data_IF_208507219421
#
_entry.id   IF_208507219421
#
_cell.length_a   1.000
_cell.length_b   1.000
_cell.length_c   1.000
_cell.angle_alpha   90.00
_cell.angle_beta   90.00
_cell.angle_gamma   90.00
#
_symmetry.space_group_name_H-M   'P 1'
#
loop_
_entity.id
_entity.type
_entity.pdbx_description
1 polymer ?
#
# COMPACT_ATOMS: atom_id res chain seq x y z
N UNK A 1 71.61 -15.94 21.35
CA UNK A 1 70.38 -15.62 20.66
C UNK A 1 69.18 -15.76 21.85
N UNK A 2 68.58 -14.54 22.19
CA UNK A 2 67.50 -14.62 23.63
C UNK A 2 65.75 -15.01 22.95
N UNK A 3 65.72 -16.08 23.48
CA UNK A 3 64.31 -17.13 22.90
C UNK A 3 63.40 -15.96 23.25
N UNK A 4 63.47 -15.10 24.43
CA UNK A 4 62.21 -14.28 25.09
C UNK A 4 61.79 -13.08 23.46
N UNK A 5 62.75 -12.53 22.84
CA UNK A 5 62.68 -11.64 22.01
C UNK A 5 61.58 -12.51 21.22
N UNK A 6 61.95 -13.62 20.22
CA UNK A 6 61.22 -14.22 19.36
C UNK A 6 59.99 -14.14 19.76
N UNK A 7 59.52 -14.42 20.78
CA UNK A 7 58.38 -15.20 21.66
C UNK A 7 57.45 -13.89 21.92
N UNK A 8 57.94 -12.55 22.70
CA UNK A 8 57.44 -11.38 22.28
C UNK A 8 56.95 -11.02 21.05
N UNK A 9 57.94 -11.19 19.94
CA UNK A 9 57.51 -10.82 18.62
C UNK A 9 56.15 -11.54 17.61
N UNK A 10 56.32 -13.00 18.45
CA UNK A 10 55.24 -13.93 17.84
C UNK A 10 54.00 -13.44 18.44
N UNK A 11 54.02 -13.09 20.04
CA UNK A 11 52.83 -13.03 20.41
C UNK A 11 52.01 -11.33 20.14
N UNK A 12 52.74 -10.70 19.73
CA UNK A 12 52.13 -9.05 19.22
C UNK A 12 52.14 -9.49 17.56
N UNK A 13 52.77 -10.01 16.87
CA UNK A 13 52.10 -10.55 15.53
C UNK A 13 50.77 -11.34 15.84
N UNK A 14 51.09 -12.61 16.20
CA UNK A 14 49.31 -13.16 16.58
C UNK A 14 48.45 -12.27 17.30
N UNK A 15 48.45 -11.09 18.04
CA UNK A 15 47.59 -10.69 18.37
C UNK A 15 47.07 -9.63 17.46
N UNK A 16 47.66 -8.96 16.89
CA UNK A 16 47.82 -8.36 15.50
C UNK A 16 46.41 -8.93 14.26
N UNK A 17 47.25 -10.20 14.25
CA UNK A 17 46.39 -10.73 13.31
C UNK A 17 45.07 -10.79 14.12
N UNK A 18 44.71 -11.32 15.29
CA UNK A 18 43.95 -12.33 16.03
C UNK A 18 42.75 -10.52 15.77
N UNK A 19 43.32 -9.19 16.32
CA UNK A 19 42.64 -8.28 15.83
C UNK A 19 41.93 -7.78 14.75
N UNK A 20 42.64 -7.96 13.44
CA UNK A 20 42.25 -7.90 11.87
C UNK A 20 41.64 -8.55 11.50
N UNK A 21 41.50 -10.17 12.30
CA UNK A 21 40.43 -11.22 11.94
C UNK A 21 39.26 -10.60 12.79
N UNK A 22 39.29 -10.08 13.55
CA UNK A 22 38.06 -9.76 14.41
C UNK A 22 37.26 -8.32 13.79
N UNK A 23 38.53 -7.13 13.45
CA UNK A 23 38.00 -6.22 13.00
C UNK A 23 37.43 -6.46 11.22
N UNK A 24 37.63 -7.55 10.55
CA UNK A 24 36.75 -8.27 9.30
C UNK A 24 35.87 -9.11 9.79
N UNK A 25 35.93 -9.93 10.48
CA UNK A 25 34.48 -10.59 11.10
C UNK A 25 33.78 -9.85 11.39
N UNK A 26 33.58 -8.68 12.38
CA UNK A 26 32.74 -7.81 12.75
C UNK A 26 32.29 -6.39 11.78
N UNK A 27 32.87 -6.43 10.73
CA UNK A 27 32.41 -5.78 9.62
C UNK A 27 32.48 -6.52 8.72
N UNK A 28 31.83 -8.18 8.60
CA UNK A 28 30.94 -8.82 7.98
C UNK A 28 29.69 -8.89 8.98
N UNK A 29 29.80 -8.73 9.95
CA UNK A 29 28.72 -8.80 10.71
C UNK A 29 27.36 -7.65 11.06
N UNK A 30 28.41 -6.31 10.79
CA UNK A 30 28.06 -5.35 10.53
C UNK A 30 27.38 -5.24 8.89
N UNK A 31 27.72 -5.58 8.25
CA UNK A 31 27.32 -6.01 7.04
C UNK A 31 25.82 -6.70 6.68
N UNK A 32 25.37 -7.14 8.04
CA UNK A 32 24.24 -7.76 8.03
C UNK A 32 23.21 -5.78 8.29
N UNK A 33 23.32 -5.64 6.62
CA UNK A 33 22.52 -4.32 6.03
C UNK A 33 21.46 -3.67 7.39
N UNK A 34 21.61 -3.32 7.79
CA UNK A 34 20.34 -2.25 8.40
C UNK A 34 19.36 -1.81 6.98
N UNK A 35 18.23 -2.45 6.92
CA UNK A 35 17.78 -2.18 5.83
C UNK A 35 17.85 -0.58 5.56
N UNK A 36 17.55 -0.83 4.18
CA UNK A 36 18.42 1.25 3.89
C UNK A 36 16.88 2.08 4.39
N UNK A 37 15.91 1.45 4.70
CA UNK A 37 14.32 2.09 5.10
C UNK A 37 14.74 2.38 6.57
N UNK A 38 15.36 2.14 7.25
CA UNK A 38 15.88 2.40 8.86
C UNK A 38 16.46 3.72 8.55
N UNK A 39 17.42 3.76 7.74
CA UNK A 39 18.13 5.30 7.45
C UNK A 39 17.72 6.32 6.98
N UNK A 40 16.30 6.35 6.60
CA UNK A 40 15.47 7.55 6.42
C UNK A 40 15.24 8.15 8.04
N UNK A 41 14.67 7.23 8.29
CA UNK A 41 14.17 7.97 9.90
C UNK A 41 15.71 8.19 10.76
N UNK A 42 16.79 8.23 10.34
CA UNK A 42 17.66 7.89 11.43
C UNK A 42 18.69 9.61 11.18
N UNK A 43 18.64 10.57 9.87
CA UNK A 43 19.11 11.83 9.97
C UNK A 43 18.82 12.91 10.71
N UNK A 44 17.41 12.58 11.87
CA UNK A 44 17.38 13.43 12.80
C UNK A 44 18.44 13.89 14.18
N UNK A 45 19.39 14.00 13.52
CA UNK A 45 20.83 14.61 14.10
C UNK A 45 20.32 15.40 14.74
N UNK A 46 20.47 14.57 16.52
CA UNK A 46 20.51 15.59 17.46
C UNK A 46 21.63 17.05 17.25
N UNK A 47 20.92 18.01 17.22
CA UNK A 47 21.73 19.22 16.14
C UNK A 47 22.65 18.64 16.21
N UNK A 48 23.53 18.72 14.87
CA UNK A 48 24.96 18.25 14.17
C UNK A 48 25.47 19.94 14.96
N UNK A 49 25.89 19.94 15.53
CA UNK A 49 27.21 20.77 16.13
C UNK A 49 27.60 21.77 15.12
N UNK A 50 27.54 21.57 13.71
CA UNK A 50 27.85 22.46 12.43
C UNK A 50 26.55 23.06 12.11
N UNK A 51 25.43 22.58 12.03
CA UNK A 51 24.29 23.16 11.71
C UNK A 51 23.03 23.50 12.84
N UNK A 52 24.50 24.97 13.49
CA UNK A 52 23.47 25.04 14.85
C UNK A 52 22.54 26.62 14.00
N UNK A 53 21.74 25.91 12.77
CA UNK A 53 20.88 26.83 12.28
C UNK A 53 19.22 26.43 13.62
N UNK A 54 18.97 28.06 13.73
CA UNK A 54 18.03 28.55 14.84
C UNK A 54 16.82 26.76 15.70
N UNK A 55 17.61 27.18 16.63
CA UNK A 55 17.43 26.12 17.54
C UNK A 55 15.77 26.78 18.02
N UNK A 56 15.17 27.56 17.75
CA UNK A 56 13.51 27.86 17.51
C UNK A 56 12.71 26.99 16.60
N UNK A 57 13.44 27.12 15.33
CA UNK A 57 12.65 26.76 14.22
C UNK A 57 12.38 25.05 13.55
N UNK A 58 11.68 24.21 13.53
CA UNK A 58 11.81 22.55 12.89
C UNK A 58 12.33 23.16 11.14
N UNK A 59 12.48 22.34 10.53
CA UNK A 59 12.18 22.33 9.15
C UNK A 59 11.20 21.50 8.29
N UNK A 60 10.62 21.81 7.56
CA UNK A 60 9.01 20.94 6.87
C UNK A 60 9.78 20.20 5.59
N UNK A 61 9.94 18.84 5.38
CA UNK A 61 10.15 17.69 4.12
C UNK A 61 9.39 19.07 2.97
N UNK A 62 10.59 18.88 2.17
CA UNK A 62 10.53 19.53 0.45
C UNK A 62 10.40 18.47 -0.51
N UNK A 63 9.50 18.90 -1.57
CA UNK A 63 9.55 17.87 -2.82
C UNK A 63 10.91 18.37 -3.59
N UNK A 64 11.96 19.09 -3.28
CA UNK A 64 13.22 19.06 -4.18
C UNK A 64 13.86 17.53 -4.50
N UNK A 65 14.27 18.53 -5.67
CA UNK A 65 15.42 16.56 -6.22
C UNK A 65 16.58 16.03 -5.76
N UNK A 66 16.57 15.53 -4.85
CA UNK A 66 17.61 14.93 -4.18
C UNK A 66 18.91 14.20 -4.34
N UNK A 67 18.56 13.38 -5.59
CA UNK A 67 18.75 12.45 -6.59
C UNK A 67 18.37 12.13 -7.90
N UNK A 68 19.14 11.59 -9.20
CA UNK A 68 18.61 11.88 -9.88
C UNK A 68 18.80 10.02 -10.34
N UNK A 69 17.76 9.56 -11.28
CA UNK A 69 17.89 8.14 -12.08
C UNK A 69 18.62 7.97 -13.10
N UNK A 70 19.68 7.27 -13.10
CA UNK A 70 19.84 6.99 -14.51
C UNK A 70 19.71 5.51 -14.93
N UNK A 71 19.26 4.80 -14.00
CA UNK A 71 19.07 3.35 -14.54
C UNK A 71 18.08 2.88 -16.06
N UNK A 72 18.02 1.41 -16.22
CA UNK A 72 17.55 1.30 -17.50
C UNK A 72 16.13 1.66 -17.46
N UNK A 73 15.26 1.87 -18.29
CA UNK A 73 14.08 2.67 -18.53
C UNK A 73 13.09 1.37 -19.71
N UNK A 74 12.48 1.25 -19.38
CA UNK A 74 11.02 0.21 -20.09
C UNK A 74 11.18 0.59 -21.66
N UNK A 75 11.41 0.35 -22.22
CA UNK A 75 11.42 -0.19 -23.60
C UNK A 75 10.13 -0.54 -24.44
N UNK A 76 9.73 0.20 -25.31
CA UNK A 76 8.47 0.55 -25.74
C UNK A 76 8.36 -1.29 -26.19
N UNK A 77 9.23 -1.95 -26.84
CA UNK A 77 9.13 -3.16 -27.27
C UNK A 77 8.83 -4.54 -25.64
N UNK A 78 8.94 -3.58 -24.84
CA UNK A 78 8.35 -5.01 -23.26
C UNK A 78 7.05 -4.57 -23.04
N UNK A 79 6.37 -3.57 -23.76
CA UNK A 79 4.95 -3.32 -23.34
C UNK A 79 3.79 -3.65 -24.94
N UNK A 80 4.70 -4.07 -25.51
CA UNK A 80 3.93 -4.97 -26.89
C UNK A 80 2.97 -5.96 -25.74
N UNK A 81 1.46 -6.09 -26.36
CA UNK A 81 0.97 -6.77 -25.20
C UNK A 81 1.00 -8.54 -26.10
N UNK A 82 0.71 -9.55 -24.75
CA UNK A 82 1.15 -10.84 -25.10
C UNK A 82 -0.44 -11.24 -24.94
N UNK A 83 -0.62 -12.04 -25.63
CA UNK A 83 -2.07 -13.04 -25.18
C UNK A 83 -1.52 -13.65 -23.90
N UNK A 84 -2.87 -13.68 -23.35
CA UNK A 84 -3.36 -14.16 -21.88
C UNK A 84 -2.89 -15.64 -22.53
N UNK A 85 -2.12 -15.94 -20.84
CA UNK A 85 -1.78 -17.48 -20.91
C UNK A 85 -2.89 -18.25 -20.81
N UNK A 86 -2.99 -19.49 -20.75
CA UNK A 86 -4.00 -20.27 -20.42
C UNK A 86 -3.12 -20.83 -19.17
N UNK A 87 -4.40 -20.50 -18.04
CA UNK A 87 -3.89 -20.74 -16.94
C UNK A 87 -4.61 -22.08 -16.01
N UNK A 88 -3.93 -23.16 -15.51
CA UNK A 88 -4.83 -24.36 -14.76
C UNK A 88 -5.34 -24.07 -14.01
N UNK A 89 -6.43 -24.33 -13.71
CA UNK A 89 -7.05 -24.64 -12.14
C UNK A 89 -8.58 -23.28 -12.23
N UNK A 90 -8.28 -22.25 -11.51
CA UNK A 90 -9.79 -21.63 -10.82
C UNK A 90 -9.48 -20.85 -12.07
N UNK A 91 -10.58 -20.09 -12.62
CA UNK A 91 -10.56 -18.51 -13.30
C UNK A 91 -12.19 -18.15 -12.57
N UNK A 92 -11.96 -16.94 -12.39
CA UNK A 92 -13.02 -16.03 -11.93
C UNK A 92 -12.74 -14.77 -11.95
N UNK A 93 -14.06 -14.27 -11.79
CA UNK A 93 -14.27 -13.03 -12.34
C UNK A 93 -14.00 -11.79 -11.10
N UNK A 94 -14.24 -12.34 -10.11
CA UNK A 94 -14.22 -11.31 -8.80
C UNK A 94 -13.15 -11.97 -7.77
N UNK A 95 -12.68 -11.62 -6.99
CA UNK A 95 -11.31 -12.04 -6.06
C UNK A 95 -11.59 -11.78 -4.95
N UNK A 96 -11.15 -12.06 -4.14
CA UNK A 96 -10.58 -11.52 -2.48
C UNK A 96 -8.83 -11.88 -2.77
N UNK A 97 -8.38 -11.09 -1.97
CA UNK A 97 -7.13 -11.13 -2.22
C UNK A 97 -6.52 -11.13 -0.62
N UNK A 98 -6.20 -11.59 -0.12
CA UNK A 98 -5.18 -11.80 1.60
C UNK A 98 -4.28 -12.03 1.22
N UNK A 99 -3.28 -11.81 2.26
CA UNK A 99 -1.97 -12.09 3.18
C UNK A 99 -2.25 -12.25 4.38
N UNK A 100 -1.69 -13.48 5.14
CA UNK A 100 -1.75 -13.62 6.07
C UNK A 100 -0.68 -15.01 6.92
N UNK A 101 -0.23 -14.23 7.92
CA UNK A 101 0.47 -14.89 8.69
C UNK A 101 0.25 -15.66 10.09
N UNK A 102 -1.55 -15.87 9.93
CA UNK A 102 -2.35 -16.82 10.92
C UNK A 102 -2.43 -18.04 10.54
N UNK A 103 -3.20 -18.60 11.23
CA UNK A 103 -4.36 -19.47 11.12
C UNK A 103 -5.72 -18.85 9.90
N UNK A 104 -6.51 -19.61 9.59
CA UNK A 104 -7.51 -19.05 8.75
C UNK A 104 -8.24 -18.16 9.67
N UNK A 105 -8.46 -16.75 9.86
CA UNK A 105 -9.17 -16.32 10.68
C UNK A 105 -10.67 -16.04 10.50
N UNK A 106 -11.33 -15.35 10.76
CA UNK A 106 -13.19 -15.28 10.47
C UNK A 106 -13.32 -15.21 9.16
N UNK A 107 -12.93 -13.53 8.78
CA UNK A 107 -13.22 -13.75 6.91
C UNK A 107 -12.70 -14.34 6.42
N UNK A 108 -11.36 -15.12 6.34
CA UNK A 108 -11.11 -16.50 5.63
C UNK A 108 -12.23 -17.48 5.39
N UNK A 109 -12.76 -17.82 6.94
CA UNK A 109 -13.63 -18.81 7.26
C UNK A 109 -15.29 -17.96 6.09
N UNK A 110 -15.34 -17.13 6.60
CA UNK A 110 -16.45 -16.47 5.64
C UNK A 110 -17.02 -16.41 4.21
N UNK A 111 -15.52 -15.90 3.51
CA UNK A 111 -15.17 -16.10 2.32
C UNK A 111 -14.99 -17.55 1.90
N UNK A 112 -14.72 -18.43 2.79
CA UNK A 112 -14.61 -19.85 1.93
C UNK A 112 -15.80 -20.71 2.35
N UNK A 113 -16.81 -20.38 3.01
CA UNK A 113 -18.54 -20.73 3.15
C UNK A 113 -19.12 -20.00 2.14
N UNK A 114 -18.99 -19.17 1.47
CA UNK A 114 -19.52 -18.75 0.48
C UNK A 114 -19.51 -19.43 -0.69
N UNK A 115 -20.93 -19.75 -0.89
CA UNK A 115 -21.69 -20.07 -2.13
C UNK A 115 -21.73 -19.23 -3.70
N UNK A 116 -21.45 -17.84 -3.71
CA UNK A 116 -21.23 -16.79 -4.31
C UNK A 116 -19.83 -16.95 -5.42
N UNK A 117 -20.16 -16.67 -6.18
CA UNK A 117 -19.09 -16.55 -7.79
C UNK A 117 -18.09 -15.35 -7.05
N UNK A 118 -17.02 -15.95 -6.13
CA UNK A 118 -16.16 -15.06 -5.47
C UNK A 118 -15.36 -16.19 -5.31
N UNK A 119 -13.71 -15.89 -5.84
CA UNK A 119 -12.68 -16.75 -5.58
C UNK A 119 -11.70 -16.20 -4.53
N UNK A 120 -11.00 -16.51 -4.05
CA UNK A 120 -9.81 -16.27 -3.11
C UNK A 120 -8.72 -17.03 -3.16
N UNK A 121 -7.80 -15.65 -3.03
CA UNK A 121 -6.63 -15.84 -2.88
C UNK A 121 -6.02 -15.96 -1.46
N UNK A 122 -5.37 -16.32 -0.94
CA UNK A 122 -4.41 -16.37 -0.04
C UNK A 122 -3.26 -16.40 0.10
N UNK A 123 -2.33 -15.18 0.57
CA UNK A 123 -0.83 -15.27 -0.19
C UNK A 123 -0.05 -15.68 0.95
N UNK A 124 0.32 -17.08 1.47
CA UNK A 124 1.11 -17.28 2.50
C UNK A 124 2.54 -16.15 2.86
N UNK A 125 3.32 -16.04 3.77
CA UNK A 125 4.32 -15.69 3.70
C UNK A 125 5.47 -16.85 4.64
N UNK A 126 6.81 -16.68 5.43
CA UNK A 126 7.49 -17.77 5.91
C UNK A 126 7.24 -17.70 7.23
N UNK A 127 6.43 -16.59 7.78
CA UNK A 127 5.76 -16.86 8.80
C UNK A 127 4.39 -16.91 9.24
N UNK A 128 3.76 -18.20 8.17
CA UNK A 128 2.14 -18.30 7.95
C UNK A 128 2.07 -19.92 7.89
N UNK A 129 1.44 -20.49 8.76
CA UNK A 129 1.13 -22.07 9.11
C UNK A 129 1.32 -22.65 7.55
N UNK A 130 2.29 -23.73 7.99
CA UNK A 130 2.40 -24.55 6.55
C UNK A 130 0.88 -25.15 6.00
N UNK A 131 0.34 -25.72 7.07
CA UNK A 131 -1.00 -26.27 7.15
C UNK A 131 -2.27 -25.16 7.01
N UNK A 132 -2.77 -25.01 6.02
CA UNK A 132 -4.15 -23.80 6.28
C UNK A 132 -5.32 -24.65 6.14
N UNK A 133 -6.15 -24.47 7.24
CA UNK A 133 -7.22 -25.98 7.12
C UNK A 133 -8.55 -25.28 6.70
N UNK A 134 -8.17 -25.06 5.62
CA UNK A 134 -9.41 -24.42 4.76
C UNK A 134 -9.54 -25.20 3.00
N UNK A 135 -10.42 -25.99 2.98
CA UNK A 135 -10.09 -26.71 1.29
C UNK A 135 -11.53 -26.45 0.78
N UNK A 136 -11.24 -25.02 0.24
CA UNK A 136 -12.66 -25.27 -1.08
C UNK A 136 -12.33 -24.97 -2.39
N UNK A 137 -13.14 -25.51 -3.27
CA UNK A 137 -12.76 -25.11 -4.70
C UNK A 137 -12.39 -23.89 -5.26
N UNK A 138 -12.99 -22.95 -4.67
CA UNK A 138 -12.91 -21.93 -5.24
C UNK A 138 -12.03 -20.63 -4.19
N UNK A 139 -11.13 -21.58 -3.13
CA UNK A 139 -9.91 -20.58 -2.74
C UNK A 139 -8.79 -21.19 -2.71
N UNK A 140 -7.93 -20.62 -2.64
CA UNK A 140 -5.99 -21.17 -2.82
C UNK A 140 -5.59 -20.38 -1.86
N UNK A 141 -4.45 -21.33 -1.27
CA UNK A 141 -3.54 -20.65 -0.51
C UNK A 141 -2.40 -21.08 -1.48
N UNK A 142 -1.87 -20.13 -1.42
CA UNK A 142 -0.54 -19.71 -2.38
C UNK A 142 1.02 -20.08 -1.39
N UNK A 143 1.19 -20.86 -0.85
CA UNK A 143 2.05 -21.42 -0.14
C UNK A 143 3.30 -20.57 -0.07
N UNK A 144 4.36 -20.98 0.67
CA UNK A 144 5.69 -20.72 0.19
C UNK A 144 6.17 -21.43 -1.02
N UNK A 145 6.45 -22.92 -0.93
CA UNK A 145 6.39 -23.59 -2.14
C UNK A 145 5.86 -23.24 -3.57
N UNK A 146 4.92 -22.65 -3.54
CA UNK A 146 3.92 -22.39 -4.58
C UNK A 146 4.41 -21.26 -5.24
N UNK A 147 4.68 -20.43 -4.16
CA UNK A 147 5.07 -18.70 -4.49
C UNK A 147 6.28 -18.68 -5.59
N UNK A 148 7.36 -19.89 -4.84
CA UNK A 148 8.85 -20.11 -5.18
C UNK A 148 8.46 -20.86 -6.93
N UNK A 149 7.62 -21.74 -7.07
CA UNK A 149 7.12 -21.58 -8.67
C UNK A 149 7.02 -20.67 -9.52
N UNK A 150 6.60 -19.87 -9.18
CA UNK A 150 5.93 -18.84 -9.83
C UNK A 150 6.72 -17.91 -10.80
N UNK A 151 6.64 -17.53 -12.05
CA UNK A 151 7.80 -17.03 -12.87
C UNK A 151 7.43 -15.57 -13.29
N UNK A 152 6.77 -14.69 -12.21
CA UNK A 152 6.82 -13.36 -11.75
C UNK A 152 7.87 -12.87 -12.07
N UNK A 153 8.09 -11.45 -12.71
CA UNK A 153 9.36 -10.76 -12.41
C UNK A 153 9.62 -10.22 -10.98
N UNK A 154 7.98 -9.47 -10.68
CA UNK A 154 8.51 -9.45 -9.09
C UNK A 154 9.30 -10.33 -7.87
N UNK A 155 9.17 -12.07 -8.27
CA UNK A 155 9.27 -12.68 -7.50
C UNK A 155 11.07 -12.37 -7.29
N UNK A 156 11.67 -11.83 -8.16
CA UNK A 156 13.16 -11.71 -7.72
C UNK A 156 13.40 -10.65 -6.74
N UNK A 157 12.77 -9.60 -7.01
CA UNK A 157 12.43 -8.61 -6.02
C UNK A 157 12.03 -8.53 -4.57
N UNK A 158 10.62 -8.96 -4.49
CA UNK A 158 9.54 -8.88 -3.34
C UNK A 158 10.56 -9.81 -2.22
N UNK A 159 10.47 -9.05 -0.71
CA UNK A 159 11.09 -10.05 0.37
C UNK A 159 10.05 -10.58 1.41
N UNK A 160 10.77 -11.40 1.56
CA UNK A 160 9.74 -12.45 2.53
C UNK A 160 9.70 -11.49 3.49
N UNK A 161 9.01 -11.68 4.66
CA UNK A 161 8.13 -11.48 5.68
C UNK A 161 8.45 -9.72 5.39
N UNK A 162 7.41 -9.26 4.47
CA UNK A 162 6.87 -8.31 3.93
C UNK A 162 5.85 -7.89 3.53
N UNK A 163 5.11 -7.08 3.86
CA UNK A 163 3.51 -6.75 3.44
C UNK A 163 3.31 -6.32 1.71
N UNK A 164 4.36 -6.16 1.16
CA UNK A 164 4.58 -6.65 -0.05
C UNK A 164 4.53 -7.77 -0.65
N UNK A 165 4.24 -8.42 -0.11
CA UNK A 165 3.93 -10.17 -0.60
C UNK A 165 2.14 -10.13 -1.20
N UNK A 166 1.65 -9.29 -0.88
CA UNK A 166 -0.08 -9.13 -1.39
C UNK A 166 0.32 -9.13 -2.68
N UNK A 167 1.28 -8.27 -3.63
CA UNK A 167 1.37 -8.07 -4.94
C UNK A 167 1.36 -9.23 -5.66
N UNK A 168 1.89 -10.58 -4.94
CA UNK A 168 2.16 -12.08 -5.67
C UNK A 168 0.38 -12.46 -5.96
N UNK A 169 -0.50 -12.27 -4.76
CA UNK A 169 -1.93 -12.57 -4.90
C UNK A 169 -2.89 -11.94 -5.62
N UNK A 170 -2.02 -10.41 -5.72
CA UNK A 170 -2.91 -9.72 -7.26
C UNK A 170 -2.66 -10.25 -8.34
N UNK A 171 -1.60 -10.37 -8.63
CA UNK A 171 -0.82 -10.76 -10.52
C UNK A 171 -1.41 -12.37 -10.51
N UNK A 172 -1.62 -13.24 -9.68
CA UNK A 172 -2.35 -14.27 -9.48
C UNK A 172 -4.00 -14.28 -9.64
N UNK A 173 -4.15 -13.03 -9.00
CA UNK A 173 -5.73 -13.09 -9.46
C UNK A 173 -6.28 -12.61 -10.63
N UNK A 174 -5.30 -11.54 -11.10
CA UNK A 174 -5.23 -11.24 -12.83
C UNK A 174 -4.99 -12.43 -13.59
N UNK A 175 -4.07 -13.26 -13.39
CA UNK A 175 -3.73 -14.43 -14.75
C UNK A 175 -4.79 -15.09 -14.64
N UNK A 176 -5.13 -15.12 -13.15
CA UNK A 176 -6.88 -15.93 -13.27
C UNK A 176 -8.20 -15.38 -13.53
N UNK A 177 -8.01 -14.37 -14.53
CA UNK A 177 -9.50 -13.56 -15.12
C UNK A 177 -9.91 -12.54 -14.11
N UNK A 178 -9.45 -12.22 -12.97
CA UNK A 178 -9.80 -11.37 -11.92
C UNK A 178 -10.40 -10.03 -12.99
N UNK A 179 -11.89 -9.36 -12.83
CA UNK A 179 -12.29 -8.34 -13.21
C UNK A 179 -12.50 -7.39 -12.33
N UNK A 180 -12.54 -7.57 -10.99
CA UNK A 180 -12.57 -6.82 -9.86
C UNK A 180 -11.82 -7.69 -8.77
N UNK A 181 -11.55 -6.74 -8.25
CA UNK A 181 -10.12 -7.51 -7.20
C UNK A 181 -10.71 -6.69 -5.39
N UNK A 182 -11.19 -7.67 -4.35
CA UNK A 182 -11.15 -6.87 -3.19
C UNK A 182 -9.84 -7.42 -2.18
N UNK A 183 -9.01 -6.21 -2.46
CA UNK A 183 -7.76 -6.28 -1.45
C UNK A 183 -8.12 -5.95 0.01
N UNK A 184 -8.09 -6.92 0.56
CA UNK A 184 -8.60 -7.18 2.60
C UNK A 184 -7.15 -7.89 3.13
N UNK A 185 -7.33 -7.60 4.07
CA UNK A 185 -6.52 -8.23 5.36
C UNK A 185 -7.10 -9.11 6.05
N UNK A 186 -6.56 -10.06 6.38
CA UNK A 186 -6.84 -10.78 7.30
C UNK A 186 -7.83 -10.75 8.83
N UNK A 187 -7.14 -9.82 9.35
CA UNK A 187 -7.73 -9.11 10.35
C UNK A 187 -9.44 -8.19 10.35
N UNK A 188 -9.71 -8.42 9.44
CA UNK A 188 -11.29 -7.69 9.39
C UNK A 188 -12.07 -8.78 9.34
N UNK A 189 -13.58 -8.61 9.57
CA UNK A 189 -14.93 -9.41 9.35
C UNK A 189 -16.03 -8.94 8.89
N UNK A 190 -16.39 -9.53 7.88
CA UNK A 190 -17.63 -9.26 6.96
C UNK A 190 -18.68 -8.66 8.07
N UNK A 191 -19.14 -8.13 8.25
CA UNK A 191 -20.44 -7.49 9.44
C UNK A 191 -21.83 -8.29 8.48
N UNK A 192 -21.91 -8.64 7.42
CA UNK A 192 -22.63 -9.85 6.74
C UNK A 192 -21.94 -10.62 6.05
N UNK A 193 -22.16 -11.96 6.27
CA UNK A 193 -21.45 -13.08 5.30
C UNK A 193 -22.47 -13.27 4.11
N UNK A 194 -23.62 -12.48 4.24
CA UNK A 194 -24.85 -12.85 3.50
C UNK A 194 -24.62 -11.85 1.92
N UNK A 195 -24.88 -12.20 0.66
CA UNK A 195 -24.71 -11.07 -0.11
C UNK A 195 -23.69 -10.66 -0.39
N UNK A 196 -22.78 -11.35 -0.43
CA UNK A 196 -21.01 -10.41 -0.56
C UNK A 196 -20.88 -9.90 -1.61
N UNK A 197 -21.24 -10.36 -2.74
CA UNK A 197 -21.32 -9.78 -4.53
C UNK A 197 -21.74 -8.84 -4.00
N UNK A 198 -22.96 -8.54 -3.65
CA UNK A 198 -23.60 -7.37 -3.78
C UNK A 198 -23.40 -6.09 -2.91
N UNK A 199 -22.71 -6.42 -1.72
CA UNK A 199 -22.09 -5.74 -0.66
C UNK A 199 -21.00 -5.40 -1.38
N UNK A 200 -20.15 -5.73 -1.83
CA UNK A 200 -18.37 -5.60 -2.09
C UNK A 200 -18.54 -5.32 -3.45
N UNK A 201 -19.46 -5.54 -4.61
CA UNK A 201 -19.20 -5.28 -6.21
C UNK A 201 -19.97 -4.59 -6.90
N UNK A 202 -21.38 -4.78 -6.45
CA UNK A 202 -22.43 -4.18 -6.95
C UNK A 202 -22.68 -2.41 -7.19
N UNK A 203 -22.10 -1.87 -7.77
CA UNK A 203 -22.38 -0.32 -7.94
C UNK A 203 -23.85 0.39 -8.21
N UNK A 204 -24.52 -0.71 -8.52
CA UNK A 204 -25.95 -0.42 -8.96
C UNK A 204 -27.16 -0.65 -7.82
N UNK A 205 -26.32 -1.43 -6.54
CA UNK A 205 -27.23 -1.60 -5.34
C UNK A 205 -26.75 -0.42 -4.27
N UNK A 206 -26.27 0.47 -4.78
CA UNK A 206 -25.50 1.67 -4.13
C UNK A 206 -26.02 2.83 -4.95
N UNK A 207 -26.04 4.19 -3.94
CA UNK A 207 -26.61 5.18 -3.94
C UNK A 207 -25.13 5.87 -3.87
N UNK A 208 -24.73 6.94 -4.72
CA UNK A 208 -23.35 7.65 -4.77
C UNK A 208 -24.17 9.31 -5.13
N UNK A 209 -22.91 9.76 -4.26
CA UNK A 209 -22.90 11.55 -3.55
C UNK A 209 -21.37 11.78 -4.57
N UNK A 210 -21.40 12.71 -5.17
CA UNK A 210 -20.23 13.45 -5.79
C UNK A 210 -19.71 14.26 -4.71
N UNK A 211 -18.84 14.62 -4.66
CA UNK A 211 -18.23 15.57 -3.41
C UNK A 211 -17.28 16.82 -4.66
N UNK A 212 -17.73 17.86 -4.10
CA UNK A 212 -17.55 18.84 -5.31
C UNK A 212 -17.05 19.82 -4.22
N UNK A 213 -15.86 20.18 -4.19
CA UNK A 213 -14.68 20.62 -3.50
C UNK A 213 -13.75 21.71 -4.12
N UNK A 214 -13.55 22.67 -3.33
CA UNK A 214 -11.90 23.58 -3.92
C UNK A 214 -10.66 23.07 -3.78
N UNK A 215 -10.68 22.12 -2.13
CA UNK A 215 -9.88 21.69 -1.25
C UNK A 215 -8.77 20.42 -1.97
N UNK A 216 -7.92 20.24 -2.09
CA UNK A 216 -6.78 19.85 -2.19
C UNK A 216 -6.70 18.17 -1.35
N UNK A 217 -7.55 18.23 -0.71
CA UNK A 217 -7.68 16.81 -0.05
C UNK A 217 -9.44 17.04 0.74
N UNK A 218 -9.90 16.01 0.61
CA UNK A 218 -11.29 15.35 1.18
C UNK A 218 -11.23 14.47 2.51
N UNK A 219 -11.28 14.54 3.74
CA UNK A 219 -11.65 13.45 4.38
C UNK A 219 -13.16 12.54 4.40
N UNK A 220 -12.66 12.07 3.99
CA UNK A 220 -14.25 10.75 3.94
C UNK A 220 -14.57 10.21 5.80
N UNK A 221 -13.50 10.10 6.30
CA UNK A 221 -14.29 9.72 7.87
C UNK A 221 -14.84 10.84 8.68
N UNK A 222 -14.63 12.48 8.49
CA UNK A 222 -15.32 13.44 9.06
C UNK A 222 -16.77 13.02 8.24
N UNK A 223 -17.06 12.76 7.01
CA UNK A 223 -18.39 12.81 6.25
C UNK A 223 -19.38 11.72 6.80
N UNK A 224 -18.38 10.54 7.80
CA UNK A 224 -19.12 9.42 7.78
C UNK A 224 -19.52 9.59 8.95
N UNK A 225 -18.98 10.69 9.77
CA UNK A 225 -18.44 10.54 11.58
C UNK A 225 -20.15 10.79 12.37
N UNK A 226 -19.94 9.99 13.03
CA UNK A 226 -21.83 9.76 14.07
C UNK A 226 -21.44 10.65 15.21
N UNK A 227 -20.20 11.39 15.05
CA UNK A 227 -20.45 12.27 16.71
C UNK A 227 -19.89 14.19 16.62
N UNK A 228 -20.66 14.81 16.58
CA UNK A 228 -20.61 16.15 16.50
C UNK A 228 -18.81 16.97 17.08
N UNK A 229 -18.63 17.52 17.00
CA UNK A 229 -17.39 18.47 17.50
C UNK A 229 -16.31 17.62 17.75
N UNK A 230 -16.36 16.29 17.30
CA UNK A 230 -14.82 15.57 16.92
C UNK A 230 -14.25 15.71 15.61
N UNK A 231 -12.99 15.36 15.62
CA UNK A 231 -12.33 15.11 14.17
C UNK A 231 -11.85 13.73 14.51
N UNK A 232 -12.07 13.13 13.22
CA UNK A 232 -11.54 12.03 13.02
C UNK A 232 -10.85 11.88 11.40
N UNK A 233 -9.27 10.87 11.11
CA UNK A 233 -8.94 10.98 10.01
C UNK A 233 -8.16 9.90 9.67
N UNK A 234 -8.36 9.32 8.22
CA UNK A 234 -7.73 8.18 7.68
C UNK A 234 -6.35 8.04 8.27
N UNK A 235 -5.78 6.72 8.22
CA UNK A 235 -3.95 6.63 8.49
C UNK A 235 -3.84 7.59 7.37
N UNK A 236 -2.55 8.16 7.38
CA UNK A 236 -1.61 9.17 5.94
C UNK A 236 -2.74 10.59 5.74
N UNK A 237 -3.25 10.68 6.49
CA UNK A 237 -4.22 12.60 6.02
C UNK A 237 -3.10 13.59 6.43
N UNK A 238 -3.01 14.31 5.70
CA UNK A 238 -2.17 15.01 6.00
C UNK A 238 -2.73 16.35 7.20
N UNK A 239 -1.34 16.18 7.89
CA UNK A 239 -1.56 16.38 9.89
C UNK A 239 -2.27 17.84 9.46
N UNK A 240 -1.53 18.89 8.65
CA UNK A 240 -1.65 20.12 8.18
C UNK A 240 -3.37 20.33 7.85
N UNK A 241 -3.77 19.44 7.25
CA UNK A 241 -5.43 19.72 7.06
C UNK A 241 -6.65 19.40 7.87
N UNK A 242 -6.28 18.54 8.55
CA UNK A 242 -7.49 17.85 10.07
C UNK A 242 -8.48 19.01 10.21
N UNK A 243 -7.63 19.99 10.66
CA UNK A 243 -8.72 20.83 10.94
C UNK A 243 -9.29 22.07 10.47
N UNK A 244 -8.75 21.70 8.80
CA UNK A 244 -9.54 23.03 8.08
C UNK A 244 -10.77 22.79 7.91
N UNK A 245 -11.91 23.59 7.91
CA UNK A 245 -13.47 23.19 7.08
C UNK A 245 -13.29 22.89 6.26
N UNK A 246 -14.24 21.84 6.42
CA UNK A 246 -14.71 21.77 4.52
C UNK A 246 -15.61 22.96 3.59
N UNK A 247 -15.45 22.79 2.51
CA UNK A 247 -16.10 23.12 1.89
C UNK A 247 -16.72 22.59 0.70
N UNK A 248 -16.93 21.54 0.91
CA UNK A 248 -17.80 20.51 -0.06
C UNK A 248 -19.03 20.31 0.23
N UNK A 249 -19.71 20.57 -1.10
CA UNK A 249 -20.84 20.53 -1.61
C UNK A 249 -21.71 18.79 -2.55
N UNK A 250 -22.37 18.32 -1.73
CA UNK A 250 -22.56 17.02 -2.62
C UNK A 250 -23.69 16.98 -3.83
N UNK A 251 -23.34 15.97 -4.54
CA UNK A 251 -23.73 16.29 -6.10
C UNK A 251 -24.77 14.75 -6.23
N UNK A 252 -26.05 14.45 -6.21
CA UNK A 252 -26.44 12.95 -6.44
C UNK A 252 -26.10 12.49 -7.48
N UNK A 253 -25.59 11.07 -7.80
CA UNK A 253 -24.93 10.61 -8.85
C UNK A 253 -25.89 8.99 -8.81
N UNK A 254 -26.99 8.89 -9.87
CA UNK A 254 -27.37 7.88 -10.65
C UNK A 254 -26.62 6.84 -10.86
N UNK A 255 -26.31 5.53 -10.05
CA UNK A 255 -25.71 4.47 -11.15
C UNK A 255 -26.32 4.13 -12.95
N UNK A 256 -27.53 4.34 -12.63
CA UNK A 256 -28.14 3.98 -14.23
C UNK A 256 -28.17 4.88 -14.94
N UNK A 257 -27.66 6.17 -15.22
CA UNK A 257 -27.15 7.31 -15.86
C UNK A 257 -25.71 6.35 -16.79
N UNK A 258 -25.98 6.47 -18.18
CA UNK A 258 -24.43 5.60 -18.88
C UNK A 258 -23.38 7.06 -18.46
N UNK A 259 -23.92 8.70 -18.33
CA UNK A 259 -22.79 9.97 -18.10
C UNK A 259 -21.99 9.59 -16.68
N UNK A 260 -23.43 8.89 -15.68
CA UNK A 260 -22.71 8.98 -14.45
C UNK A 260 -21.04 8.23 -14.08
N UNK A 261 -20.56 9.49 -12.90
CA UNK A 261 -19.35 9.04 -11.85
C UNK A 261 -18.97 8.31 -11.94
N UNK A 262 -20.13 7.53 -11.39
CA UNK A 262 -19.96 5.93 -10.68
C UNK A 262 -19.30 4.52 -11.99
N UNK A 263 -20.31 5.11 -13.16
CA UNK A 263 -18.85 4.14 -14.25
C UNK A 263 -17.71 4.32 -14.47
N UNK A 264 -17.12 5.40 -13.72
CA UNK A 264 -15.88 5.52 -13.95
C UNK A 264 -14.94 5.28 -12.65
N UNK A 265 -15.80 5.02 -11.78
CA UNK A 265 -15.03 4.74 -10.10
C UNK A 265 -14.21 3.68 -10.38
N UNK A 266 -12.90 3.64 -10.42
CA UNK A 266 -12.04 2.81 -10.78
C UNK A 266 -11.84 2.33 -9.63
N UNK A 267 -11.64 2.76 -7.86
CA UNK A 267 -11.59 2.32 -6.84
C UNK A 267 -12.14 2.83 -5.67
N UNK A 268 -12.80 1.39 -4.52
CA UNK A 268 -13.96 2.12 -3.86
C UNK A 268 -13.38 1.76 -2.33
N UNK A 269 -13.02 2.38 -1.28
CA UNK A 269 -12.80 2.19 -0.12
C UNK A 269 -13.88 1.74 1.06
N UNK A 270 -14.17 0.62 1.49
CA UNK A 270 -15.30 0.47 2.52
C UNK A 270 -14.70 1.14 3.82
N UNK A 271 -15.10 1.73 4.50
CA UNK A 271 -15.04 1.96 5.93
C UNK A 271 -14.92 0.73 6.89
N UNK A 272 -14.21 0.76 8.06
CA UNK A 272 -14.29 -0.22 8.94
C UNK A 272 -15.10 0.26 10.02
N UNK A 273 -15.98 -0.20 10.75
CA UNK A 273 -16.37 -0.35 12.14
C UNK A 273 -15.44 -0.85 13.09
N UNK A 274 -15.49 -0.44 14.68
CA UNK A 274 -15.14 -0.62 15.77
C UNK A 274 -13.46 -0.59 16.06
N UNK A 275 -12.74 -0.77 15.22
CA UNK A 275 -11.11 -0.44 14.86
C UNK A 275 -10.37 0.35 13.30
N UNK A 276 -10.92 1.24 13.12
CA UNK A 276 -11.20 1.98 11.57
C UNK A 276 -9.55 2.07 11.17
N UNK A 277 -9.10 2.01 10.21
CA UNK A 277 -7.49 2.79 10.20
C UNK A 277 -6.92 4.01 10.27
N UNK A 278 -7.28 3.83 11.61
CA UNK A 278 -6.06 5.40 11.99
C UNK A 278 -4.74 5.59 12.03
N UNK A 279 -4.31 6.49 12.12
CA UNK A 279 -2.49 6.19 12.28
C UNK A 279 -2.62 6.59 14.04
N UNK A 280 -1.21 6.67 14.29
CA UNK A 280 -0.76 6.23 15.95
C UNK A 280 -0.71 7.73 16.40
N UNK A 281 -0.86 8.43 15.72
CA UNK A 281 -1.49 10.11 16.42
C UNK A 281 -2.62 9.70 17.28
N UNK A 282 -3.49 9.62 16.51
CA UNK A 282 -5.09 9.41 16.94
C UNK A 282 -5.38 8.91 17.93
N UNK A 283 -4.32 7.56 17.34
CA UNK A 283 -5.06 6.34 18.45
C UNK A 283 -4.09 6.22 19.77
N UNK A 284 -3.26 7.61 20.21
CA UNK A 284 -2.39 7.55 21.10
C UNK A 284 -3.20 8.77 21.80
N UNK A 285 -4.07 9.71 21.10
CA UNK A 285 -4.80 11.04 21.71
C UNK A 285 -5.98 10.92 22.04
N UNK A 286 -6.67 9.93 20.99
CA UNK A 286 -8.13 9.88 20.79
C UNK A 286 -8.85 8.67 20.76
N UNK A 287 -10.05 9.08 21.58
CA UNK A 287 -10.79 7.52 21.55
C UNK A 287 -11.31 7.30 20.53
N UNK A 288 -11.69 6.10 19.94
CA UNK A 288 -11.48 5.49 18.27
C UNK A 288 -13.61 5.09 18.21
N UNK A 289 -14.14 5.76 17.43
CA UNK A 289 -15.46 5.51 17.39
C UNK A 289 -15.79 3.64 17.31
N UNK A 290 -16.89 3.55 17.99
CA UNK A 290 -17.00 2.08 17.86
C UNK A 290 -18.02 1.89 16.56
N UNK A 291 -18.80 3.24 15.42
CA UNK A 291 -19.23 2.71 14.43
C UNK A 291 -18.99 3.87 13.67
N UNK A 292 -18.86 4.14 12.08
CA UNK A 292 -19.57 5.65 11.62
C UNK A 292 -20.96 5.48 12.01
N UNK A 293 -21.59 6.70 11.46
CA UNK A 293 -23.06 6.72 11.16
C UNK A 293 -24.13 5.87 10.44
N UNK A 294 -24.73 4.94 11.40
CA UNK A 294 -25.29 4.32 10.09
C UNK A 294 -26.72 5.02 9.38
N UNK A 295 -26.48 5.89 9.82
CA UNK A 295 -27.77 6.76 8.94
C UNK A 295 -27.36 7.39 7.73
N UNK A 296 -25.97 7.15 7.28
CA UNK A 296 -25.46 7.50 6.06
C UNK A 296 -25.18 6.35 5.38
N UNK A 297 -26.18 6.33 4.73
CA UNK A 297 -25.98 4.84 3.56
C UNK A 297 -25.53 5.06 2.06
N UNK A 298 -24.92 6.11 1.51
CA UNK A 298 -24.93 7.09 0.54
C UNK A 298 -22.97 6.50 0.52
N UNK A 299 -22.57 6.04 -0.69
CA UNK A 299 -20.97 5.95 -1.36
C UNK A 299 -20.72 7.50 -1.59
N UNK A 300 -19.56 8.17 -1.38
CA UNK A 300 -18.82 9.36 -2.00
C UNK A 300 -18.42 8.96 -3.21
N UNK A 301 -18.74 9.96 -3.83
CA UNK A 301 -16.88 9.60 -5.09
C UNK A 301 -16.43 11.07 -4.86
N UNK A 302 -14.68 11.22 -5.23
CA UNK A 302 -13.84 12.17 -4.69
C UNK A 302 -14.03 13.03 -5.94
N UNK A 303 -13.66 14.55 -6.01
CA UNK A 303 -13.39 14.95 -7.12
C UNK A 303 -11.33 15.30 -7.36
N UNK A 304 -11.24 14.49 -8.81
CA UNK A 304 -9.91 14.63 -9.28
C UNK A 304 -9.05 15.93 -8.78
N UNK A 305 -8.12 16.37 -8.33
CA UNK A 305 -7.14 16.93 -7.54
C UNK A 305 -7.39 17.44 -5.98
N UNK A 306 -8.80 16.59 -5.67
CA UNK A 306 -9.06 15.99 -3.95
C UNK A 306 -8.71 14.73 -3.27
N UNK A 307 -7.18 14.39 -2.69
CA UNK A 307 -6.58 13.20 -2.14
C UNK A 307 -7.74 12.70 -1.30
N UNK A 308 -7.43 11.75 -0.77
CA UNK A 308 -7.87 11.09 0.42
C UNK A 308 -6.98 9.78 0.55
N UNK A 309 -6.01 9.27 1.57
CA UNK A 309 -5.23 7.53 1.83
C UNK A 309 -6.90 6.80 1.75
N UNK A 310 -6.36 5.63 0.92
CA UNK A 310 -6.54 4.53 1.04
C UNK A 310 -6.08 3.34 1.51
N UNK A 311 -6.22 2.42 2.08
CA UNK A 311 -5.61 1.19 2.94
C UNK A 311 -5.47 -0.01 1.93
N UNK A 312 -5.17 -1.14 2.79
CA UNK A 312 -5.31 -2.43 2.19
C UNK A 312 -6.50 -3.17 2.96
N UNK A 313 -7.34 -2.91 3.76
CA UNK A 313 -8.08 -3.19 4.42
C UNK A 313 -9.06 -3.98 3.87
N UNK A 314 -10.03 -2.90 2.99
CA UNK A 314 -11.43 -3.16 2.95
C UNK A 314 -11.65 -2.35 1.24
N UNK A 315 -10.79 -2.90 0.33
CA UNK A 315 -10.26 -1.96 -1.10
C UNK A 315 -10.93 -2.68 -1.99
N UNK A 316 -11.73 -2.17 -3.32
CA UNK A 316 -11.98 -2.79 -4.51
C UNK A 316 -11.71 -1.93 -5.70
N UNK A 317 -10.74 -2.67 -6.38
CA UNK A 317 -10.05 -1.93 -7.60
C UNK A 317 -10.91 -3.60 -9.25
N UNK A 318 -11.20 -1.90 -9.17
CA UNK A 318 -11.84 -2.49 -11.36
C UNK A 318 -10.59 -2.85 -12.32
N UNK A 319 -11.01 -3.27 -12.93
CA UNK A 319 -10.47 -3.80 -14.00
C UNK A 319 -9.06 -3.01 -14.57
N UNK A 320 -9.71 -2.02 -14.91
CA UNK A 320 -9.22 -0.40 -15.43
C UNK A 320 -8.10 -0.16 -14.61
N UNK A 321 -8.16 -0.36 -13.43
CA UNK A 321 -7.21 0.32 -12.11
C UNK A 321 -6.31 -0.53 -11.26
N UNK A 322 -5.94 -1.87 -11.89
CA UNK A 322 -5.47 -3.31 -11.71
C UNK A 322 -3.63 -2.78 -11.34
N UNK A 323 -3.44 -1.79 -12.57
CA UNK A 323 -1.82 -1.61 -12.58
C UNK A 323 -1.66 -0.51 -11.61
N UNK A 324 -2.60 0.24 -10.57
CA UNK A 324 -2.20 0.68 -9.81
C UNK A 324 -2.58 0.02 -8.29
N UNK A 325 -2.50 -1.33 -8.27
CA UNK A 325 -2.36 -2.48 -6.88
C UNK A 325 -0.75 -2.33 -6.46
N UNK A 326 -0.02 -1.99 -7.04
CA UNK A 326 1.51 -2.42 -6.45
C UNK A 326 1.76 -1.59 -5.07
N UNK A 327 2.36 -2.05 -3.98
CA UNK A 327 2.48 -1.79 -2.72
C UNK A 327 4.02 -1.59 -2.53
N UNK A 328 4.27 -0.32 -2.72
CA UNK A 328 5.27 -0.01 -2.78
C UNK A 328 6.67 -1.06 -1.81
N UNK A 329 7.82 -1.63 -1.73
CA UNK A 329 8.51 -2.56 -0.78
C UNK A 329 9.61 -1.55 -0.01
N UNK A 330 9.82 -0.56 -0.40
CA UNK A 330 11.37 -0.04 -0.17
C UNK A 330 11.09 1.25 0.81
N UNK A 331 9.38 1.29 1.61
CA UNK A 331 8.91 2.03 2.35
C UNK A 331 8.60 0.81 3.79
N UNK A 332 8.25 1.52 4.68
CA UNK A 332 7.35 0.25 5.63
C UNK A 332 6.60 -0.14 5.54
N UNK A 333 5.74 -1.06 6.24
CA UNK A 333 4.45 -1.38 5.95
C UNK A 333 3.12 -0.62 6.03
N UNK A 334 3.50 0.25 7.07
CA UNK A 334 2.43 1.08 7.52
C UNK A 334 2.30 1.98 6.58
N UNK A 335 3.22 2.41 6.01
CA UNK A 335 3.43 3.61 4.87
C UNK A 335 2.87 3.10 3.28
N UNK A 336 3.84 2.04 2.65
CA UNK A 336 2.93 0.99 1.70
C UNK A 336 2.12 1.36 1.01
N UNK A 337 0.78 1.13 1.38
CA UNK A 337 -0.58 1.13 1.02
C UNK A 337 -1.16 2.24 0.98
N UNK A 338 -0.59 3.67 2.07
CA UNK A 338 -0.74 4.92 1.62
C UNK A 338 -0.38 5.54 0.66
N UNK A 339 1.11 5.59 0.20
CA UNK A 339 1.80 5.41 -1.14
C UNK A 339 1.10 5.19 -2.21
N UNK A 340 0.98 3.88 -2.44
CA UNK A 340 -0.08 3.27 -3.61
C UNK A 340 -1.37 4.00 -3.55
N UNK A 341 -1.92 4.35 -2.41
CA UNK A 341 -2.97 4.99 -2.51
C UNK A 341 -3.03 6.55 -3.38
N UNK A 342 -1.86 7.24 -3.42
CA UNK A 342 -1.74 8.53 -3.83
C UNK A 342 -1.20 8.59 -5.03
N UNK A 343 -0.21 7.56 -5.01
CA UNK A 343 0.48 7.52 -6.77
C UNK A 343 -0.59 7.00 -7.34
N UNK A 344 -1.68 6.16 -7.44
CA UNK A 344 -2.66 5.86 -7.78
C UNK A 344 -3.82 6.24 -8.45
N UNK A 345 -4.03 7.14 -7.35
CA UNK A 345 -4.92 8.48 -7.42
C UNK A 345 -4.80 9.46 -8.25
N UNK A 346 -3.15 9.49 -8.53
CA UNK A 346 -2.85 10.88 -9.53
C UNK A 346 -2.22 9.77 -10.93
N UNK A 347 -2.89 9.07 -11.13
CA UNK A 347 -2.53 8.22 -12.20
C UNK A 347 -4.17 8.34 -12.89
N UNK A 348 -4.96 7.68 -11.50
CA UNK A 348 -6.04 7.56 -12.17
C UNK A 348 -7.15 8.91 -12.92
N UNK A 349 -6.25 10.10 -12.72
CA UNK A 349 -6.85 11.20 -13.07
C UNK A 349 -6.88 11.50 -14.84
N UNK A 350 -5.46 11.03 -14.83
CA UNK A 350 -5.05 11.03 -16.55
C UNK A 350 -5.93 9.94 -17.39
N UNK A 351 -6.82 8.94 -16.47
CA UNK A 351 -7.38 8.10 -17.42
C UNK A 351 -8.83 8.33 -17.23
N UNK A 352 -9.65 9.12 -16.51
CA UNK A 352 -10.82 9.95 -16.20
C UNK A 352 -11.69 8.95 -14.77
N UNK A 353 -10.69 8.33 -14.30
CA UNK A 353 -11.25 7.40 -13.01
C UNK A 353 -11.07 7.96 -11.85
N UNK A 354 -12.15 7.75 -11.30
CA UNK A 354 -12.42 8.46 -9.47
C UNK A 354 -12.33 7.21 -8.65
N UNK A 355 -11.97 7.67 -7.48
CA UNK A 355 -12.13 7.00 -6.52
C UNK A 355 -13.47 7.29 -5.41
N UNK A 356 -14.04 5.99 -5.17
CA UNK A 356 -15.31 6.20 -4.00
C UNK A 356 -15.04 5.59 -2.47
N UNK A 357 -15.53 6.41 -1.60
CA UNK A 357 -15.80 5.67 -0.39
C UNK A 357 -17.15 5.32 0.01
N UNK A 358 -17.46 4.26 0.50
CA UNK A 358 -18.35 3.94 1.17
C UNK A 358 -18.47 3.44 2.24
N UNK A 359 -19.99 3.75 3.33
CA UNK A 359 -19.88 3.07 4.53
C UNK A 359 -19.88 1.59 5.07
N UNK A 360 -19.60 1.34 6.39
CA UNK A 360 -19.01 0.13 6.81
C UNK A 360 -19.26 -1.06 6.03
N UNK A 361 -18.73 -2.05 5.86
CA UNK A 361 -18.70 -3.51 5.72
C UNK A 361 -18.13 -4.32 6.25
N UNK A 362 -16.64 -4.06 6.71
CA UNK A 362 -16.01 -4.72 7.81
C UNK A 362 -16.40 -4.52 9.17
N UNK A 363 -15.84 -5.20 9.89
CA UNK A 363 -15.30 -4.83 11.59
C UNK A 363 -13.94 -4.97 11.65
N UNK A 364 -13.05 -4.20 11.80
CA UNK A 364 -11.57 -4.36 12.18
C UNK A 364 -11.21 -4.86 13.62
N UNK A 365 -10.54 -6.03 13.58
CA UNK A 365 -10.65 -6.71 14.75
C UNK A 365 -8.95 -7.10 14.84
N UNK A 366 -8.29 -5.44 14.99
CA UNK A 366 -6.68 -5.39 15.41
C UNK A 366 -6.00 -6.53 16.30
N UNK A 367 -4.76 -6.58 15.81
CA UNK A 367 -4.05 -7.48 16.48
C UNK A 367 -3.45 -6.44 17.28
N UNK A 368 -2.99 -6.63 18.61
CA UNK A 368 -2.14 -5.76 19.54
C UNK A 368 -1.07 -5.49 19.28
N UNK A 369 -1.20 -4.07 19.00
CA UNK A 369 0.29 -3.30 18.49
C UNK A 369 0.36 -2.52 19.75
N UNK A 370 2.42 -2.03 19.69
CA UNK A 370 2.74 -1.07 20.58
C UNK A 370 2.52 0.38 19.83
N UNK A 371 1.60 1.21 20.23
CA UNK A 371 1.27 2.55 19.47
C UNK A 371 2.52 3.37 19.29
N UNK A 372 3.65 3.18 20.29
CA UNK A 372 4.44 4.29 20.17
C UNK A 372 5.53 3.60 18.81
N UNK A 373 5.84 2.54 18.81
CA UNK A 373 6.78 1.66 17.19
C UNK A 373 5.92 2.11 15.92
N UNK A 374 4.35 1.75 16.05
CA UNK A 374 3.69 2.59 14.77
C UNK A 374 3.55 3.61 14.30
N UNK A 375 3.41 4.99 15.43
CA UNK A 375 4.17 6.46 15.54
C UNK A 375 5.17 6.36 14.64
N UNK A 376 6.48 5.38 15.38
CA UNK A 376 8.23 5.38 14.67
C UNK A 376 7.67 4.93 13.07
N UNK A 377 7.01 3.96 12.74
CA UNK A 377 6.73 3.54 11.49
C UNK A 377 6.07 4.79 10.29
N UNK A 378 5.26 5.39 11.31
CA UNK A 378 4.34 6.34 10.18
C UNK A 378 4.81 7.50 10.06
N UNK A 379 6.14 8.08 10.49
CA UNK A 379 6.78 9.19 10.44
C UNK A 379 6.87 9.84 8.89
N UNK A 380 6.99 8.67 7.67
CA UNK A 380 7.11 9.46 6.58
C UNK A 380 5.52 10.06 6.35
N UNK A 381 4.20 9.34 6.95
CA UNK A 381 3.38 9.86 6.69
C UNK A 381 2.94 11.63 6.87
N UNK A 382 3.49 11.59 8.51
CA UNK A 382 3.16 12.69 9.05
C UNK A 382 4.00 13.95 8.38
N UNK A 383 5.35 13.97 8.06
CA UNK A 383 6.40 14.39 7.50
C UNK A 383 6.32 15.03 6.31
N UNK A 384 5.82 13.97 5.33
CA UNK A 384 5.99 14.11 3.93
C UNK A 384 4.96 14.19 2.72
N UNK A 385 3.78 13.40 3.92
CA UNK A 385 2.29 13.65 2.82
C UNK A 385 1.77 15.01 1.96
N UNK A 386 2.10 15.77 2.90
CA UNK A 386 1.64 17.74 2.63
C UNK A 386 2.26 17.94 1.20
N UNK A 387 3.63 17.77 1.97
CA UNK A 387 4.49 18.48 0.12
C UNK A 387 4.46 17.78 -0.73
N UNK A 388 4.17 16.10 -1.00
CA UNK A 388 3.76 14.77 -1.69
C UNK A 388 2.52 15.54 -2.58
N UNK A 389 1.46 15.64 -1.71
CA UNK A 389 0.23 15.81 -2.62
C UNK A 389 0.36 17.36 -3.37
N UNK A 390 1.10 18.26 -2.83
CA UNK A 390 1.04 19.76 -3.35
C UNK A 390 1.75 19.54 -4.26
N UNK A 391 3.26 18.94 -4.38
CA UNK A 391 3.84 18.52 -6.02
C UNK A 391 2.97 17.56 -7.05
N UNK A 392 2.15 16.71 -6.85
CA UNK A 392 1.96 15.88 -7.45
C UNK A 392 0.40 16.66 -7.99
N UNK A 393 -0.20 17.52 -7.24
CA UNK A 393 -1.43 18.16 -7.48
C UNK A 393 -0.78 18.97 -8.87
N UNK A 394 0.63 19.58 -8.77
CA UNK A 394 1.09 20.50 -10.21
C UNK A 394 1.77 19.80 -10.98
N UNK A 395 2.27 18.23 -10.76
CA UNK A 395 3.28 17.74 -11.29
C UNK A 395 1.86 17.12 -12.68
N UNK A 396 2.44 17.25 -14.05
CA UNK A 396 2.12 16.44 -15.03
C UNK A 396 2.84 15.72 -15.86
N UNK A 397 2.13 14.55 -15.97
CA UNK A 397 3.43 13.35 -16.50
C UNK A 397 3.59 13.86 -17.90
N UNK A 398 4.45 13.68 -18.27
CA UNK A 398 5.69 13.87 -19.88
C UNK A 398 5.09 12.57 -20.61
N UNK A 399 5.28 11.51 -20.37
CA UNK A 399 4.34 10.14 -20.87
C UNK A 399 2.73 10.40 -21.14
N UNK A 400 2.17 9.32 -21.95
CA UNK A 400 0.98 9.55 -22.54
C UNK A 400 0.21 8.22 -21.96
N UNK A 401 1.30 6.51 -22.03
CA UNK A 401 0.54 5.62 -21.52
C UNK A 401 0.73 5.40 -20.34
N UNK A 402 -0.10 4.69 -19.69
CA UNK A 402 -0.02 4.34 -18.69
C UNK A 402 1.23 3.37 -17.95
N UNK A 403 1.61 2.81 -18.17
CA UNK A 403 2.75 2.03 -18.10
C UNK A 403 4.27 3.07 -18.19
N UNK A 404 4.64 3.96 -18.91
CA UNK A 404 5.59 4.81 -19.25
C UNK A 404 4.96 5.95 -17.92
N UNK A 405 3.73 6.15 -17.59
CA UNK A 405 3.44 7.08 -16.17
C UNK A 405 3.57 6.85 -14.97
N UNK A 406 3.53 5.70 -14.90
CA UNK A 406 3.97 4.82 -13.62
C UNK A 406 5.32 5.04 -13.25
N UNK A 407 6.14 4.13 -14.23
CA UNK A 407 7.67 4.31 -14.43
C UNK A 407 7.98 5.83 -14.09
N UNK A 408 7.62 6.77 -14.94
CA UNK A 408 8.04 8.19 -14.76
C UNK A 408 7.91 8.83 -12.91
N UNK A 409 6.37 8.33 -12.56
CA UNK A 409 5.94 8.43 -11.65
C UNK A 409 7.28 8.53 -10.46
N UNK A 410 7.32 6.91 -10.50
CA UNK A 410 8.10 6.00 -9.07
C UNK A 410 9.52 6.67 -9.40
N UNK A 411 10.15 7.08 -10.71
CA UNK A 411 10.93 7.86 -10.54
C UNK A 411 11.18 9.30 -10.21
N UNK A 412 10.19 9.92 -10.10
CA UNK A 412 10.17 11.18 -9.67
C UNK A 412 9.84 11.13 -7.76
N UNK A 413 9.49 9.96 -7.58
CA UNK A 413 9.08 9.91 -6.07
C UNK A 413 10.76 9.20 -5.74
N UNK A 414 11.38 8.33 -6.61
CA UNK A 414 12.89 8.20 -6.38
C UNK A 414 13.57 9.59 -6.15
N UNK A 415 13.74 10.41 -7.13
CA UNK A 415 14.58 11.56 -7.29
C UNK A 415 14.41 12.41 -5.51
N UNK A 416 13.20 12.55 -5.33
CA UNK A 416 12.82 13.45 -4.17
C UNK A 416 12.75 12.57 -2.81
N UNK A 417 13.14 11.35 -2.80
CA UNK A 417 13.17 10.57 -1.35
C UNK A 417 12.32 10.04 -0.84
N UNK A 418 11.10 9.87 -1.89
CA UNK A 418 9.66 9.44 -1.07
C UNK A 418 9.75 7.89 -1.09
N UNK A 419 10.72 6.90 -2.38
CA UNK A 419 10.94 5.70 -2.20
C UNK A 419 12.24 5.32 -2.79
N UNK A 420 13.02 4.14 -2.59
CA UNK A 420 14.21 3.78 -3.18
C UNK A 420 13.69 2.92 -4.56
N UNK A 421 15.47 3.48 -4.95
CA UNK A 421 15.63 2.52 -6.36
C UNK A 421 14.77 1.21 -6.62
N UNK A 422 14.93 0.34 -5.59
CA UNK A 422 14.27 -0.83 -5.60
C UNK A 422 12.78 -0.48 -6.32
N UNK A 423 12.23 0.01 -6.02
CA UNK A 423 10.78 0.08 -6.20
C UNK A 423 10.84 1.06 -7.58
N UNK A 424 11.61 1.79 -8.27
CA UNK A 424 11.46 1.93 -9.37
C UNK A 424 11.63 0.75 -10.20
N UNK A 425 13.19 -0.23 -10.20
CA UNK A 425 13.17 -1.92 -10.80
C UNK A 425 11.91 -2.32 -10.14
N UNK A 426 11.28 -2.21 -9.29
CA UNK A 426 9.62 -3.10 -9.08
C UNK A 426 8.60 -2.57 -9.15
N UNK A 427 8.43 -1.04 -9.91
CA UNK A 427 6.96 -1.12 -10.73
C UNK A 427 7.18 -1.59 -12.12
N UNK A 428 8.70 -1.41 -12.51
CA UNK A 428 9.57 -2.01 -14.08
C UNK A 428 8.98 -3.47 -14.15
N UNK A 429 9.17 -4.18 -13.21
CA UNK A 429 9.23 -5.84 -13.17
C UNK A 429 7.80 -5.99 -12.71
N UNK A 430 6.84 -5.08 -12.25
CA UNK A 430 4.94 -4.91 -12.04
C UNK A 430 4.51 -4.88 -13.06
N UNK A 431 4.94 -3.87 -14.00
CA UNK A 431 4.82 -3.69 -15.76
C UNK A 431 4.68 -4.72 -16.33
N UNK A 432 5.81 -5.28 -16.16
CA UNK A 432 6.35 -6.41 -17.17
C UNK A 432 5.61 -7.65 -16.70
N UNK A 433 5.22 -8.16 -15.72
CA UNK A 433 4.31 -8.38 -14.88
C UNK A 433 3.18 -8.85 -15.83
N UNK A 434 2.24 -7.44 -15.58
CA UNK A 434 1.07 -7.10 -16.50
C UNK A 434 1.17 -7.26 -17.71
N UNK A 435 1.62 -6.96 -18.69
CA UNK A 435 2.09 -7.41 -19.76
C UNK A 435 1.99 -8.93 -20.25
N UNK A 436 3.10 -9.98 -19.36
CA UNK A 436 3.00 -11.28 -19.15
C UNK A 436 1.75 -11.82 -19.20
N UNK A 437 1.49 -11.30 -18.19
CA UNK A 437 -0.46 -12.24 -17.83
C UNK A 437 -1.42 -11.72 -18.89
N UNK A 438 -0.83 -11.14 -19.77
CA UNK A 438 -2.11 -10.78 -20.82
C UNK A 438 -3.09 -9.31 -20.41
N UNK A 439 -2.71 -8.85 -19.24
CA UNK A 439 -3.35 -7.40 -18.95
C UNK A 439 -3.39 -6.03 -20.02
N UNK A 440 -3.89 -5.32 -20.08
CA UNK A 440 -4.95 -5.01 -21.15
C UNK A 440 -4.88 -3.12 -20.02
N UNK A 441 -3.75 -2.31 -20.25
CA UNK A 441 -3.78 -1.01 -19.66
C UNK A 441 -4.54 0.25 -19.93
#
# INVERSE_FOLDING_TARGET
>A
MNISHVAVLCAIAFSTVLAMFFSSYMESRMAARVPHFLSLVRDRTICNVKEMLDAVTGSSFEMTKKRSYSGARLQKEELVHKEKPNVDGMVCKSWAVITSVNSPTVVVRQLAETEENLCVVVVADKKSPIEYNVTRAHLVYLTVEDQEKLDYNIMKLVPWNHFARKNVGFLYAIQHGAKRIFDLDDDNELISDKNIMNQVFRKDKKTFKFVNTTQYVTNPYMIYLNKEGEYIWPRGYPLEAIKTPHDYSFIDENPSEKSSLVNKIGVIQYLQNVNPDLDAIYRITSTIPSTFDPSITYCIILKKTSFSPWNAQSTVFEYETFWGMLLPMTVHGRVSDIWRSYFTQRVMWERDKYMAFCPSIVNHIRNQHRLIKDFDAEMPLYTQTEAMLKFLNEWTPKAQEVPEILEELYVEMYERGIVELRDVEFIQAWIRDLVQIGYRF
#
